data_IF_391293812072
#
_entry.id   IF_391293812072
#
_cell.length_a   1.000
_cell.length_b   1.000
_cell.length_c   1.000
_cell.angle_alpha   90.00
_cell.angle_beta   90.00
_cell.angle_gamma   90.00
#
_symmetry.space_group_name_H-M   'P 1'
#
loop_
_entity.id
_entity.type
_entity.pdbx_description
1 polymer ?
#
# COMPACT_ATOMS: atom_id res chain seq x y z
N UNK A 1 -9.40 -4.82 35.32
CA UNK A 1 -9.34 -3.39 34.25
C UNK A 1 -8.70 -2.93 34.17
N UNK A 2 -7.70 -3.52 33.10
CA UNK A 2 -6.80 -2.38 32.51
C UNK A 2 -6.84 -2.28 30.94
N UNK A 3 -6.89 -0.81 30.89
CA UNK A 3 -7.17 0.03 29.87
C UNK A 3 -6.03 -0.10 29.11
N UNK A 4 -5.99 -0.93 28.00
CA UNK A 4 -4.76 -1.43 26.91
C UNK A 4 -5.14 -0.40 25.87
N UNK A 5 -4.41 1.08 26.04
CA UNK A 5 -4.39 1.41 24.89
C UNK A 5 -3.78 1.17 23.66
N UNK A 6 -4.64 1.23 22.60
CA UNK A 6 -4.45 0.89 21.16
C UNK A 6 -3.49 2.08 20.94
N UNK A 7 -2.20 1.56 20.17
CA UNK A 7 -1.55 2.62 19.31
C UNK A 7 -2.16 2.46 17.51
N UNK A 8 -2.33 3.69 17.06
CA UNK A 8 -2.09 3.24 15.56
C UNK A 8 -3.41 3.90 15.20
N UNK A 9 -4.21 4.71 15.95
CA UNK A 9 -5.28 5.86 14.92
C UNK A 9 -4.48 6.85 14.62
N UNK A 10 -5.18 7.33 12.95
CA UNK A 10 -4.12 8.43 12.67
C UNK A 10 -5.12 9.83 13.65
N UNK A 11 -5.89 9.27 14.67
CA UNK A 11 -6.27 10.35 15.57
C UNK A 11 -5.14 10.02 17.23
N UNK A 12 -4.72 9.14 17.28
CA UNK A 12 -3.70 8.76 18.43
C UNK A 12 -2.57 9.96 18.14
N UNK A 13 -2.03 9.82 16.84
CA UNK A 13 -1.06 11.02 16.50
C UNK A 13 -1.50 12.61 17.29
N UNK A 14 -2.63 12.95 17.32
CA UNK A 14 -3.14 14.04 17.84
C UNK A 14 -2.39 14.74 19.17
N UNK A 15 -1.83 13.34 20.49
CA UNK A 15 -1.73 13.66 21.78
C UNK A 15 -0.55 13.37 21.90
N UNK A 16 0.59 13.58 20.86
CA UNK A 16 1.84 13.88 21.17
C UNK A 16 1.99 14.90 21.96
N UNK A 17 2.32 15.34 23.08
CA UNK A 17 2.99 16.68 23.73
C UNK A 17 4.18 17.27 22.81
N UNK A 18 3.91 18.19 22.16
CA UNK A 18 5.31 18.91 21.80
C UNK A 18 6.18 19.19 22.75
N UNK A 19 7.20 18.65 22.73
CA UNK A 19 8.47 18.95 23.55
C UNK A 19 8.72 20.47 23.14
N UNK A 20 8.11 21.67 23.27
CA UNK A 20 8.45 23.05 23.11
C UNK A 20 9.42 23.54 23.80
N UNK A 21 10.45 23.37 23.11
CA UNK A 21 12.03 24.09 23.89
C UNK A 21 11.91 25.08 24.07
N UNK A 22 11.85 25.33 25.87
CA UNK A 22 12.32 26.82 25.83
C UNK A 22 11.31 27.95 25.45
N UNK A 23 10.44 28.07 26.38
CA UNK A 23 9.59 29.42 27.36
C UNK A 23 9.82 30.67 26.74
N UNK A 24 8.02 31.17 26.01
CA UNK A 24 7.83 32.06 26.27
C UNK A 24 8.59 33.52 26.05
N UNK A 25 8.77 33.62 24.71
CA UNK A 25 9.71 35.10 24.52
C UNK A 25 8.91 36.01 23.37
N UNK A 26 7.58 35.89 22.88
CA UNK A 26 6.92 35.60 22.17
C UNK A 26 5.61 37.02 22.63
N UNK A 27 5.09 37.76 22.04
CA UNK A 27 3.94 38.53 22.80
C UNK A 27 2.65 38.48 21.69
N UNK A 28 1.72 37.77 22.72
CA UNK A 28 0.52 37.12 21.80
C UNK A 28 -0.61 38.74 21.77
N UNK A 29 -0.41 39.75 22.39
CA UNK A 29 -1.32 40.89 22.12
C UNK A 29 -0.33 41.64 21.06
N UNK A 30 0.95 41.64 20.48
CA UNK A 30 0.93 41.90 19.38
C UNK A 30 0.77 40.74 18.11
N UNK A 31 0.35 39.87 18.26
CA UNK A 31 -0.24 38.77 17.06
C UNK A 31 -1.83 39.40 17.10
N UNK A 32 -2.17 39.37 18.44
CA UNK A 32 -3.80 39.95 18.27
C UNK A 32 -4.18 41.37 17.66
N UNK A 33 -3.33 41.86 18.01
CA UNK A 33 -3.35 43.57 17.18
C UNK A 33 -2.99 43.72 15.71
N UNK A 34 -2.06 42.73 15.34
CA UNK A 34 -1.47 42.56 13.92
C UNK A 34 -3.11 42.17 13.01
N UNK A 35 -3.23 40.77 14.01
CA UNK A 35 -5.11 40.09 13.39
C UNK A 35 -5.67 41.34 12.94
N UNK A 36 -6.39 41.70 14.21
CA UNK A 36 -7.25 43.21 13.43
C UNK A 36 -6.94 43.92 13.00
N UNK A 37 -5.72 44.45 12.37
CA UNK A 37 -4.86 45.53 11.44
C UNK A 37 -5.40 45.04 10.16
N UNK A 38 -4.77 43.81 9.89
CA UNK A 38 -4.23 42.80 8.80
C UNK A 38 -4.73 41.55 8.22
N UNK A 39 -4.88 40.84 9.39
CA UNK A 39 -5.45 39.25 9.40
C UNK A 39 -4.56 38.63 9.91
N UNK A 40 -3.65 38.64 8.85
CA UNK A 40 -2.51 37.87 8.92
C UNK A 40 -0.97 38.41 8.33
N UNK A 41 -0.71 39.38 8.97
CA UNK A 41 0.71 39.89 8.56
C UNK A 41 2.20 39.36 9.06
N UNK A 42 2.99 40.15 9.17
CA UNK A 42 4.60 39.58 9.27
C UNK A 42 4.59 38.44 10.61
N UNK A 43 3.94 39.14 11.54
CA UNK A 43 4.15 38.10 13.09
C UNK A 43 3.86 37.14 12.79
N UNK A 44 2.72 36.62 12.36
CA UNK A 44 1.98 35.59 12.43
C UNK A 44 2.36 34.68 11.30
N UNK A 45 3.06 35.32 10.01
CA UNK A 45 3.83 34.91 8.84
C UNK A 45 5.26 33.89 9.58
N UNK A 46 5.58 34.38 10.27
CA UNK A 46 7.11 34.47 11.24
C UNK A 46 6.48 33.50 11.71
N UNK A 47 6.07 32.78 12.62
CA UNK A 47 5.33 32.24 13.46
C UNK A 47 4.78 30.61 12.99
N UNK A 48 4.24 31.05 11.50
CA UNK A 48 4.17 30.07 10.33
C UNK A 48 5.28 29.19 9.88
N UNK A 49 6.05 30.00 9.05
CA UNK A 49 7.12 29.76 8.86
C UNK A 49 8.15 28.89 9.83
N UNK A 50 8.13 28.91 10.92
CA UNK A 50 9.38 28.27 12.25
C UNK A 50 8.32 27.23 12.34
N UNK A 51 7.19 27.55 12.49
CA UNK A 51 6.64 26.04 12.87
C UNK A 51 6.43 24.91 11.33
N UNK A 52 6.11 25.53 10.51
CA UNK A 52 6.22 24.81 9.22
C UNK A 52 7.36 23.64 9.47
N UNK A 53 8.78 23.69 8.92
CA UNK A 53 9.99 23.05 9.01
C UNK A 53 10.25 22.17 10.02
N UNK A 54 9.34 22.23 11.58
CA UNK A 54 9.61 21.76 12.51
C UNK A 54 8.78 20.90 12.38
N UNK A 55 7.57 20.62 12.08
CA UNK A 55 6.48 19.79 12.11
C UNK A 55 6.57 18.88 10.62
N UNK A 56 7.00 19.15 9.54
CA UNK A 56 6.97 19.01 8.10
C UNK A 56 7.94 17.71 8.12
N UNK A 57 9.10 17.68 8.52
CA UNK A 57 10.16 17.05 8.73
C UNK A 57 9.86 15.53 9.55
N UNK A 58 9.31 15.43 10.38
CA UNK A 58 8.69 14.22 11.27
C UNK A 58 7.94 13.55 10.11
N UNK A 59 7.25 14.27 8.73
CA UNK A 59 6.38 13.22 7.75
C UNK A 59 6.77 12.78 6.65
N UNK A 60 6.77 11.98 5.99
CA UNK A 60 7.62 11.46 4.62
C UNK A 60 7.45 12.37 3.40
N UNK A 61 8.08 13.07 2.85
CA UNK A 61 8.01 13.86 1.72
C UNK A 61 7.30 13.29 0.89
N UNK A 62 7.27 11.66 0.66
CA UNK A 62 6.54 11.02 -0.72
C UNK A 62 5.12 11.22 -0.97
N UNK A 63 4.52 11.44 0.50
CA UNK A 63 3.21 11.27 1.09
C UNK A 63 2.95 12.81 1.30
N UNK A 64 3.70 13.72 1.77
CA UNK A 64 3.16 14.66 2.34
C UNK A 64 3.61 16.40 1.61
N UNK A 65 4.49 15.88 0.70
CA UNK A 65 5.05 16.98 -0.06
C UNK A 65 4.70 16.81 -1.03
N UNK A 66 4.56 18.03 -2.04
CA UNK A 66 4.58 17.53 -3.80
C UNK A 66 5.79 17.62 -4.13
N UNK A 67 6.93 17.73 -3.82
CA UNK A 67 8.59 17.25 -4.14
C UNK A 67 8.93 15.75 -3.67
N UNK A 68 9.86 15.81 -4.12
CA UNK A 68 10.50 13.81 -3.29
C UNK A 68 11.17 14.45 -2.20
N UNK A 69 11.58 15.55 -1.63
CA UNK A 69 12.40 15.54 -0.74
C UNK A 69 11.83 17.48 0.44
N UNK A 70 11.64 17.61 1.30
CA UNK A 70 11.33 18.74 2.38
C UNK A 70 12.76 19.70 1.73
N UNK A 71 12.56 19.85 0.27
CA UNK A 71 13.38 21.26 0.12
C UNK A 71 12.61 22.85 0.28
N UNK A 72 13.49 23.70 -0.03
CA UNK A 72 13.02 25.27 0.43
C UNK A 72 11.64 25.66 -0.33
N UNK A 73 11.66 25.21 -1.14
CA UNK A 73 10.61 25.15 -2.36
C UNK A 73 8.99 24.35 -1.50
N UNK A 74 9.58 23.09 -1.08
CA UNK A 74 8.58 22.42 -0.74
C UNK A 74 7.80 22.57 1.25
N UNK A 75 8.77 23.69 1.63
CA UNK A 75 8.45 24.49 2.84
C UNK A 75 7.65 25.76 2.67
N UNK A 76 8.09 26.17 1.49
CA UNK A 76 7.52 27.61 1.07
C UNK A 76 6.33 27.12 0.50
N UNK A 77 5.58 26.14 -0.53
CA UNK A 77 4.38 25.48 -0.62
C UNK A 77 3.65 25.21 0.83
N UNK A 78 4.27 24.96 1.69
CA UNK A 78 3.61 24.38 2.65
C UNK A 78 3.01 25.21 3.91
N UNK A 79 3.83 26.35 3.45
CA UNK A 79 3.59 27.55 4.42
C UNK A 79 2.40 28.45 3.81
N UNK A 80 2.34 28.32 2.20
CA UNK A 80 1.11 29.35 1.44
C UNK A 80 0.21 28.23 1.88
N UNK A 81 0.11 26.93 2.14
CA UNK A 81 -1.50 25.99 2.15
C UNK A 81 -1.34 26.48 3.74
N UNK A 82 -0.93 26.62 4.71
CA UNK A 82 -1.27 26.93 6.17
C UNK A 82 -1.97 28.09 6.16
N UNK A 83 -1.45 29.14 5.43
CA UNK A 83 -1.64 30.81 5.79
C UNK A 83 -3.18 30.71 4.76
N UNK A 84 -3.21 29.96 3.63
CA UNK A 84 -4.38 29.62 2.74
C UNK A 84 -5.44 29.48 4.27
N UNK A 85 -5.24 28.00 4.58
CA UNK A 85 -6.26 27.69 5.43
C UNK A 85 -6.50 28.22 6.45
N UNK A 86 -5.15 29.02 7.38
CA UNK A 86 -5.73 29.88 8.16
C UNK A 86 -6.94 31.36 8.22
N UNK A 87 -6.98 31.67 6.88
CA UNK A 87 -7.79 32.90 6.23
C UNK A 87 -9.10 32.16 6.21
N UNK A 88 -8.71 31.09 5.23
CA UNK A 88 -10.31 30.28 4.51
C UNK A 88 -11.15 29.83 5.65
N UNK A 89 -10.43 28.81 6.45
CA UNK A 89 -10.94 28.71 7.73
C UNK A 89 -11.56 29.11 8.76
N UNK A 90 -11.14 30.75 9.09
CA UNK A 90 -11.21 30.89 10.06
C UNK A 90 -9.93 31.30 11.79
N UNK A 91 -9.07 30.25 10.84
CA UNK A 91 -8.44 29.88 12.56
C UNK A 91 -7.75 30.43 12.98
N UNK A 92 -7.23 31.84 11.89
CA UNK A 92 -6.31 32.85 12.72
C UNK A 92 -7.47 33.73 13.90
N UNK A 93 -8.56 33.72 14.02
CA UNK A 93 -9.49 34.63 14.24
C UNK A 93 -9.50 33.50 15.67
N UNK A 94 -9.85 31.98 15.47
CA UNK A 94 -9.65 31.42 16.44
C UNK A 94 -9.15 31.23 17.40
N UNK A 95 -7.88 31.25 16.92
CA UNK A 95 -6.57 31.36 18.00
C UNK A 95 -6.13 32.70 18.69
N UNK A 96 -6.81 33.91 17.90
CA UNK A 96 -7.01 34.90 18.72
C UNK A 96 -7.85 34.54 20.41
N UNK A 97 -8.94 34.11 19.65
CA UNK A 97 -10.47 34.19 20.40
C UNK A 97 -10.02 33.12 22.13
N UNK A 98 -9.04 32.11 21.43
CA UNK A 98 -8.77 30.82 22.62
C UNK A 98 -7.89 30.90 23.25
N UNK A 99 -6.49 31.33 22.95
CA UNK A 99 -5.32 31.53 23.05
C UNK A 99 -5.45 32.12 24.35
N UNK A 100 -4.55 31.48 25.46
CA UNK A 100 -4.41 32.32 26.84
C UNK A 100 -3.09 33.14 27.06
N UNK A 101 -2.08 32.29 25.96
CA UNK A 101 -0.71 32.94 26.22
C UNK A 101 -0.17 32.73 24.78
N UNK A 102 1.14 33.54 24.37
CA UNK A 102 1.49 32.94 23.04
C UNK A 102 2.25 31.54 22.95
N UNK A 103 1.92 30.71 24.18
CA UNK A 103 2.64 29.38 23.94
C UNK A 103 1.28 28.64 23.44
N UNK A 104 0.64 29.07 24.37
CA UNK A 104 -0.98 28.62 23.52
C UNK A 104 -0.88 28.67 22.10
N UNK A 105 -1.10 29.59 21.85
CA UNK A 105 -1.45 30.18 20.24
C UNK A 105 0.04 29.13 19.45
N UNK A 106 1.11 29.60 19.77
CA UNK A 106 1.69 28.70 19.00
C UNK A 106 1.69 27.66 18.84
N UNK A 107 1.40 26.40 19.98
CA UNK A 107 0.47 24.83 19.76
C UNK A 107 -0.32 24.93 19.25
N UNK A 108 -1.41 26.05 18.54
CA UNK A 108 -2.48 25.54 18.05
C UNK A 108 -1.98 26.05 16.61
N UNK A 109 -1.16 27.13 16.55
CA UNK A 109 -0.17 26.93 15.00
C UNK A 109 -0.07 25.57 14.65
N UNK A 110 0.75 25.11 15.17
CA UNK A 110 1.94 23.88 15.23
C UNK A 110 0.21 22.94 14.73
N UNK A 111 -0.92 22.89 15.69
CA UNK A 111 -1.63 21.84 15.27
C UNK A 111 -2.58 22.64 13.53
N UNK A 112 -2.31 23.84 13.06
CA UNK A 112 -2.80 23.98 12.05
C UNK A 112 -1.68 23.15 10.76
N UNK A 113 -0.61 23.54 11.39
CA UNK A 113 0.55 22.83 10.35
C UNK A 113 0.15 21.15 10.07
N UNK A 114 -0.28 20.59 11.76
CA UNK A 114 -0.20 19.37 11.33
C UNK A 114 -1.84 18.93 10.26
N UNK A 115 -2.70 19.65 10.49
CA UNK A 115 -3.69 19.38 10.12
C UNK A 115 -3.76 19.95 8.50
N UNK A 116 -2.73 20.69 8.07
CA UNK A 116 -3.01 20.94 6.86
C UNK A 116 -1.82 19.79 5.88
N UNK A 117 -0.94 19.31 6.30
CA UNK A 117 -0.50 18.16 6.60
C UNK A 117 -1.39 17.07 6.20
N UNK A 118 -2.41 16.66 6.66
CA UNK A 118 -3.34 15.34 6.63
C UNK A 118 -4.11 16.23 5.53
N UNK A 119 -4.80 17.18 5.55
CA UNK A 119 -5.23 17.15 4.26
C UNK A 119 -4.31 17.19 3.15
N UNK A 120 -3.42 17.90 2.96
CA UNK A 120 -2.39 17.70 1.76
C UNK A 120 -1.70 15.70 1.32
N UNK A 121 -2.64 15.19 2.51
CA UNK A 121 -1.74 13.78 2.29
C UNK A 121 -2.39 13.15 1.07
N UNK A 122 -1.58 12.83 0.01
CA UNK A 122 -1.63 12.47 -0.90
C UNK A 122 -1.76 10.85 -0.76
N UNK A 123 -2.52 10.51 -1.78
CA UNK A 123 -3.04 9.04 -1.77
C UNK A 123 -1.85 8.48 -2.37
N UNK A 124 -1.37 7.39 -1.65
CA UNK A 124 -0.21 6.58 -2.22
C UNK A 124 -0.77 5.45 -3.12
N UNK A 125 -0.40 4.97 -3.80
CA UNK A 125 -0.40 3.48 -4.50
C UNK A 125 -1.05 2.27 -3.69
N UNK A 126 -0.74 2.30 -2.56
CA UNK A 126 -0.91 1.51 -1.23
C UNK A 126 -1.97 1.91 -0.98
N UNK A 127 -2.39 3.16 -0.61
CA UNK A 127 -3.90 3.56 -0.23
C UNK A 127 -4.73 3.49 -1.21
N UNK A 128 -4.45 3.74 -2.65
CA UNK A 128 -5.35 3.05 -3.86
C UNK A 128 -5.65 1.73 -3.89
N UNK A 129 -4.68 0.66 -3.74
CA UNK A 129 -4.77 -0.67 -3.58
C UNK A 129 -5.31 -1.15 -2.69
N UNK A 130 -5.51 -0.56 -1.14
CA UNK A 130 -5.87 -0.95 0.28
C UNK A 130 -7.67 -0.58 -0.48
N UNK A 131 -8.04 0.91 -0.56
CA UNK A 131 -9.34 0.64 -0.99
C UNK A 131 -10.40 0.30 -2.07
N UNK A 132 -9.13 -0.18 -2.91
CA UNK A 132 -9.45 -1.21 -4.14
C UNK A 132 -9.84 -2.65 -3.26
N UNK A 133 -8.97 -2.85 -2.29
CA UNK A 133 -9.08 -4.26 -2.12
C UNK A 133 -10.02 -4.44 -1.03
N UNK A 134 -10.77 -2.96 -0.01
CA UNK A 134 -11.61 -3.44 0.77
C UNK A 134 -13.25 -3.34 0.29
N UNK A 135 -13.50 -2.70 -1.09
CA UNK A 135 -14.59 -2.97 -2.25
C UNK A 135 -14.57 -4.41 -2.14
N UNK A 136 -13.14 -5.06 -2.92
CA UNK A 136 -12.98 -6.77 -2.91
C UNK A 136 -13.44 -7.48 -2.11
N UNK A 137 -13.14 -7.70 -1.26
CA UNK A 137 -13.52 -8.13 0.39
C UNK A 137 -14.93 -7.68 0.98
N UNK A 138 -15.64 -6.81 0.30
CA UNK A 138 -16.98 -6.82 0.59
C UNK A 138 -18.05 -7.65 -0.35
N UNK A 139 -17.22 -8.51 -1.61
CA UNK A 139 -17.70 -9.06 -2.12
C UNK A 139 -17.38 -10.57 -2.01
N UNK A 140 -18.45 -11.53 -2.31
CA UNK A 140 -18.06 -13.21 -2.80
C UNK A 140 -16.29 -13.20 -3.16
N UNK A 141 -16.06 -13.88 -2.91
CA UNK A 141 -16.02 -14.86 -2.02
C UNK A 141 -15.85 -14.69 -0.66
N UNK A 142 -15.75 -13.19 -0.67
CA UNK A 142 -15.65 -12.80 0.87
C UNK A 142 -16.30 -12.76 1.92
N UNK A 143 -15.86 -12.54 3.29
CA UNK A 143 -16.97 -12.02 4.49
C UNK A 143 -16.21 -11.55 5.18
N UNK A 144 -17.31 -9.95 5.57
CA UNK A 144 -16.46 -9.11 6.89
C UNK A 144 -16.75 -10.68 7.96
N UNK A 145 -15.46 -10.33 9.10
CA UNK A 145 -15.38 -11.48 10.15
C UNK A 145 -15.46 -10.67 11.54
N UNK A 146 -14.90 -9.60 11.64
CA UNK A 146 -14.93 -8.76 12.61
C UNK A 146 -15.21 -7.02 12.06
N UNK A 147 -15.93 -6.20 12.73
CA UNK A 147 -16.34 -4.92 12.92
C UNK A 147 -15.55 -4.24 13.89
N UNK A 148 -14.83 -4.51 14.83
CA UNK A 148 -13.58 -3.46 15.35
C UNK A 148 -13.00 -4.20 16.34
N UNK A 149 -11.41 -4.90 15.66
CA UNK A 149 -11.21 -4.20 14.54
C UNK A 149 -11.63 -4.69 13.15
N UNK A 150 -11.68 -4.18 12.24
CA UNK A 150 -12.32 -4.94 10.67
C UNK A 150 -11.40 -6.00 10.32
N UNK A 151 -12.08 -6.84 9.83
CA UNK A 151 -11.53 -7.87 9.24
C UNK A 151 -12.23 -8.93 8.82
N UNK A 152 -11.38 -9.88 7.80
CA UNK A 152 -12.31 -10.16 6.74
C UNK A 152 -11.62 -11.93 7.09
N UNK A 153 -12.36 -12.49 6.05
CA UNK A 153 -11.89 -14.35 5.89
C UNK A 153 -12.27 -14.83 4.81
N UNK A 154 -12.63 -16.08 3.74
CA UNK A 154 -13.18 -16.46 3.33
C UNK A 154 -14.36 -17.12 3.52
N UNK A 155 -15.72 -17.04 2.99
CA UNK A 155 -16.63 -17.48 2.74
C UNK A 155 -16.91 -19.09 3.30
N UNK A 156 -17.52 -19.24 4.30
CA UNK A 156 -17.20 -20.95 4.75
C UNK A 156 -15.86 -20.92 5.59
N UNK A 157 -14.75 -20.03 5.70
CA UNK A 157 -13.56 -20.83 6.20
C UNK A 157 -13.96 -20.77 8.12
N UNK A 158 -12.98 -21.84 8.39
CA UNK A 158 -13.18 -22.21 10.11
C UNK A 158 -11.39 -21.75 10.50
N UNK A 159 -10.64 -21.50 9.15
CA UNK A 159 -9.51 -21.04 9.99
C UNK A 159 -9.08 -20.59 10.54
N UNK A 160 -8.13 -21.43 11.50
CA UNK A 160 -7.86 -20.24 12.88
C UNK A 160 -6.86 -18.79 12.29
N UNK A 161 -6.90 -17.94 12.98
CA UNK A 161 -6.11 -16.50 12.72
C UNK A 161 -4.89 -17.20 12.61
N UNK A 162 -3.50 -17.04 11.67
CA UNK A 162 -2.13 -17.28 11.73
C UNK A 162 -1.35 -16.06 11.41
N UNK A 163 -0.23 -15.66 11.51
CA UNK A 163 0.72 -14.33 11.30
C UNK A 163 0.54 -14.59 10.16
N UNK A 164 0.93 -13.48 9.11
CA UNK A 164 1.59 -13.37 7.59
C UNK A 164 2.54 -13.76 7.93
N UNK A 165 3.26 -14.45 6.72
CA UNK A 165 4.72 -14.58 6.44
C UNK A 165 5.61 -14.16 5.43
N UNK A 166 6.83 -13.70 5.70
CA UNK A 166 8.12 -13.02 5.18
C UNK A 166 7.37 -13.66 3.45
N UNK A 167 7.07 -15.18 3.35
CA UNK A 167 7.08 -15.52 1.91
C UNK A 167 5.14 -15.35 1.45
N UNK A 168 4.62 -15.01 2.18
CA UNK A 168 3.05 -14.46 1.28
C UNK A 168 3.82 -13.01 1.04
N UNK A 169 4.36 -12.42 1.84
CA UNK A 169 4.70 -10.59 0.97
C UNK A 169 5.66 -10.94 -0.04
N UNK A 170 6.41 -12.00 -0.09
CA UNK A 170 7.36 -12.31 -1.46
C UNK A 170 6.49 -12.68 -2.45
N UNK A 171 5.80 -13.47 -2.19
CA UNK A 171 4.75 -14.26 -3.41
C UNK A 171 3.73 -12.85 -3.94
N UNK A 172 3.36 -12.25 -3.26
CA UNK A 172 2.24 -11.11 -3.55
C UNK A 172 3.31 -10.16 -4.23
N UNK A 173 4.67 -9.92 -3.76
CA UNK A 173 5.70 -8.74 -4.18
C UNK A 173 5.42 -9.22 -6.23
N UNK A 174 6.05 -10.60 -6.09
CA UNK A 174 6.19 -11.30 -7.23
C UNK A 174 4.90 -11.30 -8.35
N UNK A 175 3.44 -10.83 -7.76
CA UNK A 175 2.81 -10.89 -8.78
C UNK A 175 2.57 -10.18 -9.73
N UNK A 176 2.36 -10.15 -11.22
CA UNK A 176 2.26 -9.39 -12.44
C UNK A 176 1.56 -7.95 -12.20
N UNK A 177 2.09 -6.85 -12.13
CA UNK A 177 1.98 -5.32 -11.74
C UNK A 177 1.49 -4.47 -13.77
N UNK A 178 0.40 -3.86 -13.10
CA UNK A 178 0.31 -2.75 -14.35
C UNK A 178 1.58 -2.13 -14.75
N UNK A 179 1.62 -1.78 -16.37
CA UNK A 179 2.44 -0.96 -16.32
C UNK A 179 2.48 0.72 -15.95
N UNK A 180 2.75 1.19 -15.04
CA UNK A 180 2.46 2.70 -14.82
C UNK A 180 2.42 3.65 -15.80
N UNK A 181 1.70 4.03 -16.30
CA UNK A 181 1.36 4.97 -17.25
C UNK A 181 1.92 6.69 -16.20
N UNK A 182 2.94 7.12 -16.36
CA UNK A 182 3.57 7.76 -15.81
C UNK A 182 2.80 9.30 -15.69
N UNK A 183 1.67 9.50 -15.98
CA UNK A 183 0.91 10.46 -15.91
C UNK A 183 0.44 10.39 -14.07
N UNK A 184 -0.08 9.22 -13.77
CA UNK A 184 -1.16 9.07 -12.57
C UNK A 184 0.30 8.33 -11.18
N UNK A 185 0.57 9.18 -10.31
CA UNK A 185 0.96 8.74 -8.85
C UNK A 185 0.47 7.67 -8.33
N UNK A 186 -0.86 7.49 -8.88
CA UNK A 186 -1.88 6.22 -7.67
C UNK A 186 -2.51 5.30 -8.76
N UNK A 187 -1.70 5.28 -10.15
CA UNK A 187 -1.89 4.42 -11.13
C UNK A 187 -2.63 2.82 -10.08
N UNK A 188 -3.24 2.31 -11.23
CA UNK A 188 -4.02 0.90 -10.20
C UNK A 188 -2.43 -0.26 -10.44
N UNK A 189 -1.84 -0.62 -9.84
CA UNK A 189 -0.94 -2.22 -9.70
C UNK A 189 -1.79 -3.23 -10.19
N UNK A 190 -2.32 -3.62 -9.84
CA UNK A 190 -3.01 -4.53 -10.12
C UNK A 190 -4.35 -4.72 -10.69
N UNK A 191 -4.99 -5.51 -11.62
CA UNK A 191 -6.03 -5.40 -11.91
C UNK A 191 -7.19 -6.43 -10.97
N UNK A 192 -8.53 -6.35 -11.43
CA UNK A 192 -9.27 -6.64 -10.03
C UNK A 192 -9.44 -7.76 -9.90
N UNK A 193 -9.14 -8.67 -11.15
CA UNK A 193 -8.89 -9.87 -11.24
C UNK A 193 -7.55 -10.72 -10.58
N UNK A 194 -6.50 -9.82 -10.26
CA UNK A 194 -4.88 -10.38 -9.87
C UNK A 194 -5.35 -9.80 -8.21
N UNK A 195 -6.01 -8.57 -8.26
CA UNK A 195 -6.66 -8.25 -6.39
C UNK A 195 -6.89 -9.57 -5.90
N UNK A 196 -8.42 -9.80 -6.21
CA UNK A 196 -9.16 -10.69 -6.15
C UNK A 196 -8.50 -11.77 -5.69
N UNK A 197 -7.42 -12.34 -6.46
CA UNK A 197 -7.09 -13.13 -6.58
C UNK A 197 -5.52 -13.36 -4.99
N UNK A 198 -4.67 -12.76 -5.19
CA UNK A 198 -3.91 -11.97 -3.98
C UNK A 198 -4.74 -11.89 -3.21
N UNK A 199 -6.22 -11.28 -2.44
CA UNK A 199 -6.93 -11.42 -1.72
C UNK A 199 -7.13 -12.53 -0.81
N UNK A 200 -7.42 -13.18 -2.28
CA UNK A 200 -8.00 -15.03 -1.97
C UNK A 200 -6.64 -15.85 -1.23
N UNK A 201 -5.64 -15.36 -1.82
CA UNK A 201 -3.71 -16.02 -1.06
C UNK A 201 -4.00 -15.41 0.15
N UNK A 202 -4.32 -14.24 0.48
CA UNK A 202 -3.93 -13.46 2.05
C UNK A 202 -4.99 -14.55 2.81
N UNK A 203 -6.42 -14.19 2.69
CA UNK A 203 -7.29 -14.74 3.44
C UNK A 203 -6.81 -16.48 3.27
N UNK A 204 -6.11 -17.57 2.54
CA UNK A 204 -6.14 -18.42 2.85
C UNK A 204 -4.88 -18.87 3.85
N UNK A 205 -4.20 -18.36 3.34
CA UNK A 205 -2.63 -18.11 4.47
C UNK A 205 -2.99 -17.61 5.61
N UNK A 206 -3.54 -16.51 6.38
CA UNK A 206 -3.55 -16.10 7.43
C UNK A 206 -5.25 -16.24 8.02
N UNK A 207 -5.53 -16.82 6.97
CA UNK A 207 -7.29 -17.78 7.75
C UNK A 207 -8.35 -16.27 7.95
N UNK A 208 -8.02 -15.41 8.70
CA UNK A 208 -8.46 -14.13 9.18
C UNK A 208 -7.56 -13.11 9.41
N UNK A 209 -7.63 -12.08 8.14
CA UNK A 209 -6.98 -10.67 8.24
C UNK A 209 -7.55 -9.56 8.83
N UNK A 210 -7.16 -8.70 9.24
CA UNK A 210 -7.55 -7.49 9.96
C UNK A 210 -7.38 -6.47 8.94
N UNK A 211 -7.60 -5.09 9.51
CA UNK A 211 -7.76 -4.06 8.41
C UNK A 211 -5.67 -3.77 8.57
N UNK A 212 -5.28 -3.58 9.64
CA UNK A 212 -3.76 -3.67 10.12
C UNK A 212 -2.89 -4.46 9.55
N UNK A 213 -3.18 -5.66 9.74
CA UNK A 213 -2.54 -6.48 8.71
C UNK A 213 -2.85 -6.42 7.53
N UNK A 214 -3.65 -6.66 6.78
CA UNK A 214 -3.45 -6.20 5.10
C UNK A 214 -3.06 -5.14 4.72
N UNK A 215 -3.00 -3.43 5.43
CA UNK A 215 -2.35 -2.52 4.89
C UNK A 215 -0.99 -3.29 5.17
N UNK A 216 -0.38 -3.87 6.14
CA UNK A 216 1.55 -4.00 6.29
C UNK A 216 1.82 -4.94 4.90
N UNK A 217 0.53 -6.33 5.16
CA UNK A 217 0.84 -7.17 4.05
C UNK A 217 1.13 -6.33 2.49
N UNK A 218 0.09 -5.18 2.07
CA UNK A 218 0.25 -4.53 1.11
C UNK A 218 1.48 -3.66 1.00
N UNK A 219 1.64 -3.16 1.62
CA UNK A 219 3.22 -2.10 2.32
C UNK A 219 4.43 -2.63 1.99
N UNK A 220 4.42 -4.16 2.90
CA UNK A 220 5.61 -4.95 2.71
C UNK A 220 5.79 -5.16 0.90
N UNK A 221 4.52 -5.82 0.23
CA UNK A 221 4.93 -6.78 -0.60
C UNK A 221 5.11 -5.40 -1.74
N UNK A 222 4.89 -4.36 -1.50
CA UNK A 222 5.33 -2.83 -2.92
C UNK A 222 6.79 -2.53 -2.39
N UNK A 223 7.37 -3.09 -1.42
CA UNK A 223 8.51 -2.49 -1.00
C UNK A 223 9.70 -3.41 -0.89
N UNK A 224 9.73 -4.35 -1.19
CA UNK A 224 10.18 -5.67 -0.86
C UNK A 224 11.12 -5.74 -2.74
N UNK A 225 10.49 -5.38 -3.59
CA UNK A 225 11.37 -4.83 -4.64
C UNK A 225 11.96 -3.44 -5.35
N UNK A 226 11.75 -2.15 -4.23
CA UNK A 226 12.29 -1.46 -4.44
C UNK A 226 13.96 -1.21 -4.54
N UNK A 227 14.56 -2.12 -4.15
CA UNK A 227 15.69 -1.97 -4.34
C UNK A 227 16.33 -2.78 -5.71
N UNK A 228 15.67 -3.45 -6.39
CA UNK A 228 15.81 -4.44 -7.47
C UNK A 228 15.07 -3.98 -8.92
N UNK A 229 15.89 -4.03 -9.99
CA UNK A 229 14.95 -3.18 -11.02
C UNK A 229 14.63 -1.58 -10.90
N UNK A 230 15.35 -0.83 -10.98
CA UNK A 230 15.87 -0.42 -12.66
C UNK A 230 14.74 -1.09 -13.27
N UNK A 231 13.53 -0.90 -13.53
CA UNK A 231 13.50 -1.56 -14.90
C UNK A 231 14.14 -0.23 -15.70
N UNK A 232 14.88 -1.24 -16.45
CA UNK A 232 15.28 -0.52 -17.32
C UNK A 232 14.35 -1.03 -18.88
N UNK A 233 14.38 0.67 -19.16
CA UNK A 233 13.21 0.47 -20.16
C UNK A 233 13.90 -0.15 -21.45
N UNK A 234 13.91 -1.48 -21.45
CA UNK A 234 14.77 -2.00 -22.71
C UNK A 234 14.36 -3.63 -22.56
N UNK A 235 12.78 -3.78 -23.11
CA UNK A 235 12.51 -4.96 -23.57
C UNK A 235 10.85 -4.78 -24.39
N UNK A 236 10.42 -4.25 -25.11
CA UNK A 236 9.53 -3.90 -26.00
C UNK A 236 8.18 -2.99 -25.42
N UNK A 237 8.55 -1.97 -26.16
CA UNK A 237 7.80 -0.72 -26.28
C UNK A 237 6.57 -1.89 -27.19
N UNK A 238 5.84 -2.53 -26.33
CA UNK A 238 4.39 -2.80 -26.81
C UNK A 238 3.20 -2.93 -25.70
N UNK A 239 2.86 -1.23 -25.73
CA UNK A 239 1.43 -1.46 -25.79
C UNK A 239 0.49 -2.63 -25.40
N UNK A 240 0.50 -2.81 -24.33
CA UNK A 240 -0.44 -4.50 -23.68
C UNK A 240 -1.49 -3.11 -23.17
N UNK A 241 -2.26 -2.36 -23.95
CA UNK A 241 -3.39 -1.65 -24.36
C UNK A 241 -4.57 -2.08 -25.24
N UNK A 242 -4.38 -3.35 -25.54
CA UNK A 242 -5.61 -4.43 -26.00
C UNK A 242 -5.85 -5.28 -24.86
N UNK A 243 -7.25 -4.20 -24.50
CA UNK A 243 -7.78 -5.51 -23.51
C UNK A 243 -8.15 -6.55 -24.29
N UNK A 244 -8.23 -8.25 -24.00
CA UNK A 244 -8.02 -8.81 -24.65
C UNK A 244 -9.67 -9.31 -25.42
N UNK A 245 -9.99 -9.38 -26.54
CA UNK A 245 -11.30 -9.12 -27.00
C UNK A 245 -11.82 -10.29 -26.27
N UNK A 246 -13.05 -9.97 -25.78
CA UNK A 246 -13.96 -11.02 -24.94
C UNK A 246 -13.52 -12.45 -25.29
N UNK A 247 -13.29 -12.76 -26.65
CA UNK A 247 -13.14 -14.32 -26.94
C UNK A 247 -11.90 -14.54 -26.66
N UNK A 248 -10.87 -14.43 -26.65
CA UNK A 248 -9.64 -14.63 -26.36
C UNK A 248 -9.45 -14.80 -24.86
N UNK A 249 -10.11 -13.72 -24.70
CA UNK A 249 -10.23 -14.01 -22.40
C UNK A 249 -10.85 -14.89 -22.40
N UNK A 250 -12.34 -15.63 -22.72
CA UNK A 250 -12.74 -16.90 -22.20
C UNK A 250 -11.19 -17.64 -22.59
N UNK A 251 -10.91 -18.05 -24.28
CA UNK A 251 -10.11 -18.74 -24.14
C UNK A 251 -9.04 -19.01 -23.06
N UNK A 252 -8.51 -18.02 -22.91
CA UNK A 252 -7.06 -18.04 -21.66
C UNK A 252 -7.35 -17.95 -20.27
N UNK A 253 -8.95 -18.05 -19.70
CA UNK A 253 -9.89 -18.14 -18.74
C UNK A 253 -9.76 -19.79 -18.91
N UNK A 254 -10.11 -20.28 -20.02
CA UNK A 254 -10.67 -21.73 -19.69
C UNK A 254 -9.19 -22.68 -19.82
N UNK A 255 -8.03 -21.70 -20.36
CA UNK A 255 -6.56 -22.41 -20.57
C UNK A 255 -6.01 -22.40 -19.36
N UNK A 256 -6.32 -21.34 -18.41
CA UNK A 256 -5.84 -20.94 -17.02
C UNK A 256 -6.34 -22.22 -16.08
N UNK A 257 -7.65 -22.50 -15.93
CA UNK A 257 -8.26 -23.57 -15.93
C UNK A 257 -8.00 -24.67 -15.55
N UNK A 258 -7.60 -25.07 -17.30
CA UNK A 258 -7.53 -26.61 -17.40
C UNK A 258 -5.29 -26.62 -16.82
N UNK A 259 -5.17 -25.66 -16.88
CA UNK A 259 -3.96 -25.62 -16.40
C UNK A 259 -3.64 -25.77 -15.01
N UNK A 260 -4.43 -25.11 -14.10
CA UNK A 260 -4.60 -25.19 -12.82
C UNK A 260 -5.06 -26.42 -12.44
N UNK A 261 -5.81 -27.25 -12.93
CA UNK A 261 -6.44 -28.66 -12.93
C UNK A 261 -5.55 -29.59 -12.83
N UNK A 262 -4.66 -29.43 -14.16
CA UNK A 262 -3.72 -30.10 -14.43
C UNK A 262 -2.36 -30.50 -13.57
N UNK A 263 -2.10 -29.35 -13.11
CA UNK A 263 -1.00 -29.53 -12.01
C UNK A 263 -0.70 -29.80 -11.05
N UNK A 264 -0.49 -30.89 -10.30
CA UNK A 264 -0.49 -31.01 -8.80
C UNK A 264 0.02 -30.10 -7.76
N UNK A 265 -0.42 -30.58 -6.89
CA UNK A 265 -0.07 -29.60 -5.72
C UNK A 265 1.39 -29.59 -5.56
N UNK A 266 2.55 -30.41 -5.91
CA UNK A 266 4.14 -30.24 -6.15
C UNK A 266 4.39 -29.49 -6.73
N UNK A 267 4.27 -29.64 -8.32
CA UNK A 267 4.03 -28.37 -9.14
C UNK A 267 3.91 -27.16 -9.08
N UNK A 268 2.71 -27.57 -8.61
CA UNK A 268 2.23 -25.71 -8.30
C UNK A 268 3.49 -25.34 -6.98
N UNK A 269 3.62 -25.41 -6.12
CA UNK A 269 4.50 -25.76 -4.84
C UNK A 269 5.97 -25.01 -5.47
N UNK A 270 6.59 -25.79 -6.80
CA UNK A 270 7.52 -25.63 -7.47
C UNK A 270 7.33 -24.46 -8.02
N UNK A 271 6.63 -24.51 -9.40
CA UNK A 271 6.40 -22.91 -9.88
C UNK A 271 6.30 -21.66 -9.50
N UNK A 272 5.31 -22.17 -7.71
CA UNK A 272 5.21 -20.70 -6.99
C UNK A 272 6.61 -20.64 -6.42
N UNK A 273 7.44 -21.39 -6.43
CA UNK A 273 9.11 -21.08 -5.15
C UNK A 273 9.85 -20.22 -6.45
N UNK A 274 10.17 -20.62 -8.03
CA UNK A 274 10.32 -20.05 -8.82
C UNK A 274 9.85 -18.47 -9.17
N UNK A 275 8.83 -18.19 -8.98
CA UNK A 275 8.17 -16.92 -9.32
C UNK A 275 8.62 -16.15 -7.89
N UNK A 276 8.82 -16.83 -6.85
CA UNK A 276 9.33 -16.51 -5.37
C UNK A 276 10.69 -15.54 -5.63
N UNK A 277 11.03 -16.36 -6.19
CA UNK A 277 12.86 -16.58 -6.45
C UNK A 277 13.30 -17.40 -6.02
N UNK A 278 12.85 -18.70 -4.88
CA UNK A 278 13.85 -19.82 -4.08
C UNK A 278 14.43 -20.57 -4.74
N UNK A 279 15.22 -21.27 -4.16
CA UNK A 279 16.36 -21.78 -4.77
C UNK A 279 16.18 -23.46 -5.01
N UNK A 280 16.80 -24.20 -5.90
CA UNK A 280 15.96 -25.58 -6.00
C UNK A 280 16.29 -26.64 -4.90
N UNK A 281 17.37 -25.84 -4.01
CA UNK A 281 17.67 -26.56 -2.82
C UNK A 281 16.36 -26.27 -1.61
N UNK A 282 15.83 -25.20 -1.42
CA UNK A 282 14.75 -24.49 -0.80
C UNK A 282 13.48 -25.37 -1.34
N UNK A 283 12.87 -25.24 -2.51
CA UNK A 283 12.31 -26.22 -3.14
C UNK A 283 12.01 -27.49 -2.83
N UNK A 284 13.25 -28.23 -3.04
CA UNK A 284 13.08 -29.79 -2.66
C UNK A 284 13.07 -29.36 -1.19
N UNK A 285 13.50 -28.86 -0.12
CA UNK A 285 13.16 -28.89 0.82
C UNK A 285 12.16 -28.73 1.36
N UNK A 286 11.17 -27.77 1.21
CA UNK A 286 10.17 -27.86 1.23
C UNK A 286 8.97 -28.59 0.93
N UNK A 287 9.12 -29.37 -0.26
CA UNK A 287 8.53 -30.68 -0.97
C UNK A 287 8.81 -31.83 -0.35
N UNK A 288 9.82 -31.83 0.54
CA UNK A 288 10.15 -33.11 1.64
C UNK A 288 10.53 -34.25 0.85
N UNK A 289 11.27 -33.39 -0.28
CA UNK A 289 11.93 -34.31 -1.53
C UNK A 289 13.33 -34.11 -1.86
N UNK A 290 14.14 -35.45 -2.42
CA UNK A 290 15.38 -34.84 -3.14
C UNK A 290 14.98 -33.65 -4.37
N UNK A 291 16.74 -32.93 -4.60
CA UNK A 291 17.23 -31.68 -5.69
C UNK A 291 16.29 -32.82 -6.63
N UNK A 292 16.87 -33.82 -7.69
CA UNK A 292 16.72 -34.71 -8.30
C UNK A 292 14.78 -35.09 -8.62
N UNK A 293 14.69 -35.20 -7.41
CA UNK A 293 12.79 -34.98 -7.35
C UNK A 293 12.35 -34.27 -7.94
N UNK A 294 12.89 -32.77 -7.42
CA UNK A 294 12.73 -31.66 -7.63
C UNK A 294 12.49 -31.27 -9.15
N UNK A 295 13.24 -31.42 -9.51
CA UNK A 295 13.77 -31.33 -11.09
C UNK A 295 13.25 -31.95 -11.96
N UNK A 296 12.59 -33.07 -11.48
CA UNK A 296 11.76 -33.92 -12.17
C UNK A 296 10.05 -33.25 -12.53
N UNK A 297 9.67 -33.03 -10.78
CA UNK A 297 8.88 -32.24 -11.32
C UNK A 297 8.90 -30.68 -11.80
N UNK A 298 9.59 -29.87 -12.47
CA UNK A 298 10.04 -28.76 -12.59
C UNK A 298 9.78 -29.19 -14.47
N UNK A 299 10.67 -29.89 -14.66
CA UNK A 299 10.13 -30.70 -15.90
C UNK A 299 8.90 -31.42 -16.53
N UNK A 300 8.89 -31.77 -15.81
CA UNK A 300 6.76 -31.81 -15.76
C UNK A 300 5.46 -30.71 -15.74
N UNK A 301 5.86 -29.70 -14.59
CA UNK A 301 5.10 -28.63 -14.78
C UNK A 301 5.58 -27.84 -16.11
N UNK A 302 6.74 -27.80 -16.59
CA UNK A 302 7.44 -27.26 -17.84
C UNK A 302 6.91 -27.07 -18.79
N UNK A 303 6.88 -28.79 -19.14
CA UNK A 303 6.00 -29.61 -20.12
C UNK A 303 4.46 -29.20 -20.14
N UNK A 304 4.09 -29.65 -19.18
CA UNK A 304 2.63 -28.77 -19.11
C UNK A 304 2.00 -27.65 -19.16
N UNK A 305 2.80 -27.02 -18.94
CA UNK A 305 2.18 -25.36 -19.28
C UNK A 305 3.04 -25.22 -20.75
N UNK A 306 4.18 -25.60 -21.45
CA UNK A 306 4.38 -24.92 -22.39
C UNK A 306 3.53 -25.98 -23.81
N UNK A 307 2.88 -27.21 -23.40
CA UNK A 307 2.10 -28.28 -24.04
C UNK A 307 0.71 -27.42 -24.52
N UNK A 308 0.51 -26.46 -23.49
CA UNK A 308 -0.85 -25.79 -23.73
C UNK A 308 -0.91 -24.56 -24.43
N UNK A 309 -0.01 -23.50 -24.46
CA UNK A 309 0.58 -22.27 -24.78
C UNK A 309 1.34 -22.18 -25.78
N UNK A 310 2.16 -23.45 -26.77
CA UNK A 310 2.67 -23.64 -27.52
C UNK A 310 2.00 -23.41 -29.21
N UNK A 311 0.79 -23.46 -29.14
CA UNK A 311 0.30 -22.79 -30.06
C UNK A 311 -1.21 -21.75 -29.70
N UNK A 312 -0.63 -20.90 -28.77
CA UNK A 312 -1.38 -19.60 -28.72
C UNK A 312 -0.80 -18.15 -29.03
N UNK A 313 -1.76 -17.60 -29.28
CA UNK A 313 -1.17 -16.19 -29.67
C UNK A 313 -0.48 -15.21 -28.18
N UNK A 314 0.15 -14.56 -28.62
CA UNK A 314 0.99 -14.05 -27.38
C UNK A 314 0.18 -12.78 -26.27
N UNK A 315 -1.11 -12.11 -26.78
CA UNK A 315 -1.86 -11.58 -26.10
C UNK A 315 -2.48 -12.63 -25.09
N UNK A 316 -2.79 -14.20 -25.45
CA UNK A 316 -3.49 -15.02 -24.67
C UNK A 316 -2.35 -15.78 -23.89
N UNK A 317 -1.66 -15.57 -23.88
CA UNK A 317 -0.11 -16.00 -23.31
C UNK A 317 -0.16 -15.28 -22.11
N UNK A 318 0.39 -14.37 -22.55
CA UNK A 318 0.81 -13.12 -21.55
C UNK A 318 -0.63 -12.99 -20.69
N UNK A 319 -1.72 -12.82 -20.39
CA UNK A 319 -2.70 -13.05 -19.82
C UNK A 319 -2.66 -14.29 -18.96
N UNK A 320 -2.41 -15.61 -19.96
CA UNK A 320 -2.35 -16.69 -19.12
C UNK A 320 -1.21 -16.46 -18.00
N UNK A 321 -0.02 -16.08 -18.40
CA UNK A 321 0.93 -15.95 -17.19
C UNK A 321 0.35 -15.16 -16.10
N UNK A 322 -0.04 -14.06 -16.52
CA UNK A 322 -0.45 -13.02 -15.29
C UNK A 322 -1.87 -13.78 -14.08
N UNK A 323 -2.55 -14.42 -14.80
CA UNK A 323 -3.35 -15.28 -14.01
C UNK A 323 -2.90 -16.32 -13.57
N UNK A 324 -1.68 -17.27 -14.35
CA UNK A 324 -1.41 -18.86 -13.58
C UNK A 324 -0.70 -18.45 -12.52
N UNK A 325 0.28 -17.22 -12.28
CA UNK A 325 0.93 -16.98 -11.26
C UNK A 325 0.56 -17.31 -10.16
N UNK A 326 -0.77 -16.04 -9.86
CA UNK A 326 -1.82 -16.48 -8.28
C UNK A 326 -2.67 -17.25 -8.18
N UNK A 327 -2.85 -17.94 -9.49
CA UNK A 327 -3.33 -19.09 -8.65
C UNK A 327 -2.61 -20.27 -8.56
N UNK A 328 -1.78 -20.47 -8.97
CA UNK A 328 -0.56 -21.26 -8.68
C UNK A 328 -0.06 -21.21 -7.08
N UNK A 329 0.24 -19.60 -6.88
CA UNK A 329 0.74 -19.37 -5.83
C UNK A 329 -0.49 -20.11 -4.39
N UNK A 330 -1.44 -19.40 -4.97
CA UNK A 330 -2.97 -20.12 -4.27
C UNK A 330 -3.34 -22.09 -3.92
N UNK A 331 -2.64 -22.40 -4.44
CA UNK A 331 -2.45 -23.87 -5.23
C UNK A 331 -1.70 -24.62 -4.24
N UNK A 332 -0.39 -23.68 -3.91
CA UNK A 332 0.95 -24.48 -3.49
C UNK A 332 0.45 -23.01 -1.76
N UNK A 333 -0.66 -23.32 -1.29
CA UNK A 333 -0.84 -22.75 -0.07
C UNK A 333 -0.41 -21.76 0.61
N UNK A 334 -0.34 -20.64 -0.71
CA UNK A 334 -0.33 -19.28 -0.48
C UNK A 334 0.93 -18.49 0.23
N UNK A 335 1.80 -19.25 0.36
CA UNK A 335 3.03 -18.82 1.32
C UNK A 335 2.77 -19.30 2.36
N UNK A 336 2.29 -20.24 2.96
CA UNK A 336 2.25 -21.00 4.63
C UNK A 336 4.15 -21.01 4.45
N UNK A 337 4.26 -21.05 5.85
CA UNK A 337 5.70 -21.40 5.57
C UNK A 337 5.83 -22.70 5.61
#
# INVERSE_FOLDING_TARGET
MADEVIPDSPLSEINEELDLGDVSTGDLQALIDEHIQQKLGPLWLREIETAVPRVARRYPPAVYARSFEWDDDAIRDLVQDVVERMLVKGQAEYICDTANDFGHARALIYRQVKMTLIDRRQRTAVDNLFDRAVECLSAPPFKQAGKKPRSWRLSGSTAEPTPYSRRLTAALAALPRLPGHGAERASAIWTTETLTDALNVVCAAVGEVTELDLRKILDESLTVFATAEVVTDDAGTEDRSGELDPSDRIMANDITERLITTLTREEATLLAGKWIGDSDGDIARRLGVSRPTAAKHKESAYSKVRDELTSQNEAVVGYVFGRLQTLVIAKAGGGAP
#
